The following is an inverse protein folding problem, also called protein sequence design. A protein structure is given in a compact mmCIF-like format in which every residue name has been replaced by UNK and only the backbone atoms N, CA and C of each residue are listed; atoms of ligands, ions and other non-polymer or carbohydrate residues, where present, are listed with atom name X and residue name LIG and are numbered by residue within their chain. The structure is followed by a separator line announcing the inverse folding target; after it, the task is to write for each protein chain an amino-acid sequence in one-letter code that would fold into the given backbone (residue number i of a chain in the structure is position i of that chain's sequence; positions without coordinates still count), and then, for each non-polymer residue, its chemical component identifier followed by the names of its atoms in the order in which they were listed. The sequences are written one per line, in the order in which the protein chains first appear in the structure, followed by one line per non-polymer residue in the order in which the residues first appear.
data_IF_300240000203
#
_entry.id   IF_300240000203
#
_cell.length_a   1.000
_cell.length_b   1.000
_cell.length_c   1.000
_cell.angle_alpha   90.00
_cell.angle_beta   90.00
_cell.angle_gamma   90.00
#
_symmetry.space_group_name_H-M   'P 1'
#
loop_
_entity.id
_entity.type
_entity.pdbx_description
1 polymer ?
#
# COMPACT_ATOMS: atom_id res chain seq x y z
N UNK A 1 -16.75 -11.30 -5.66
CA UNK A 1 -16.71 -10.74 -6.49
C UNK A 1 -14.75 -11.40 -6.61
N UNK A 2 -14.70 -11.97 -7.91
CA UNK A 2 -13.24 -12.47 -8.09
C UNK A 2 -12.34 -11.61 -9.50
N UNK A 3 -11.49 -11.24 -9.59
CA UNK A 3 -10.61 -10.12 -10.18
C UNK A 3 -9.37 -11.00 -10.65
N UNK A 4 -9.37 -11.46 -11.89
CA UNK A 4 -8.12 -12.27 -12.48
C UNK A 4 -7.60 -11.10 -13.04
N UNK A 5 -6.29 -10.92 -13.01
CA UNK A 5 -5.20 -10.37 -13.70
C UNK A 5 -4.19 -10.97 -14.22
N UNK A 6 -3.92 -10.82 -15.36
CA UNK A 6 -3.09 -11.57 -16.74
C UNK A 6 -2.18 -10.41 -17.61
N UNK A 7 -0.99 -11.13 -17.30
CA UNK A 7 -0.26 -10.51 -18.22
C UNK A 7 1.08 -10.84 -19.44
N UNK A 8 0.48 -10.32 -20.41
CA UNK A 8 1.37 -11.34 -21.53
C UNK A 8 2.58 -11.72 -21.31
N UNK A 9 3.33 -12.74 -22.15
CA UNK A 9 4.26 -13.29 -21.55
C UNK A 9 5.54 -12.45 -22.11
N UNK A 10 5.75 -11.50 -23.56
CA UNK A 10 6.29 -10.65 -23.67
C UNK A 10 6.45 -9.21 -22.83
N UNK A 11 5.16 -9.21 -22.33
CA UNK A 11 5.30 -8.00 -21.31
C UNK A 11 6.00 -8.16 -20.24
N UNK A 12 6.13 -9.21 -19.60
CA UNK A 12 6.70 -9.94 -18.31
C UNK A 12 8.19 -10.13 -18.46
N UNK A 13 8.71 -10.50 -19.44
CA UNK A 13 9.95 -10.50 -20.52
C UNK A 13 10.66 -9.18 -20.38
N UNK A 14 10.09 -8.38 -20.46
CA UNK A 14 10.38 -6.78 -20.87
C UNK A 14 10.61 -6.08 -19.32
N UNK A 15 9.99 -6.67 -18.44
CA UNK A 15 9.94 -6.16 -17.24
C UNK A 15 12.14 -6.85 -16.60
N UNK A 16 12.39 -5.60 -16.04
CA UNK A 16 13.87 -6.07 -15.52
C UNK A 16 13.46 -7.20 -13.89
N UNK A 17 12.85 -7.30 -13.74
CA UNK A 17 12.37 -8.53 -12.07
C UNK A 17 12.36 -9.57 -12.60
N UNK A 18 13.29 -10.60 -11.85
CA UNK A 18 12.70 -11.95 -11.87
C UNK A 18 11.39 -12.44 -11.87
N UNK A 19 11.08 -13.66 -13.00
CA UNK A 19 9.77 -14.04 -12.99
C UNK A 19 9.14 -14.36 -11.59
N UNK A 20 9.57 -14.70 -11.13
CA UNK A 20 9.57 -15.37 -9.70
C UNK A 20 8.56 -14.46 -8.77
N UNK A 21 9.18 -12.54 -9.12
CA UNK A 21 9.17 -12.02 -8.12
C UNK A 21 8.13 -10.99 -9.01
N UNK A 22 7.55 -10.94 -10.46
CA UNK A 22 6.78 -10.18 -11.05
C UNK A 22 5.99 -9.89 -10.46
N UNK A 23 4.47 -11.04 -9.67
CA UNK A 23 3.50 -10.83 -9.29
C UNK A 23 3.65 -10.06 -8.20
N UNK A 24 4.32 -9.90 -7.34
CA UNK A 24 4.65 -9.90 -5.53
C UNK A 24 5.22 -8.23 -6.08
N UNK A 25 5.30 -7.85 -6.98
CA UNK A 25 5.95 -6.18 -7.17
C UNK A 25 4.93 -5.34 -7.74
N UNK A 26 4.52 -6.07 -8.90
CA UNK A 26 3.18 -5.11 -9.66
C UNK A 26 2.15 -5.41 -8.71
N UNK A 27 2.03 -6.38 -7.58
CA UNK A 27 0.97 -5.98 -6.48
C UNK A 27 1.13 -4.88 -5.76
N UNK A 28 2.87 -4.93 -5.28
CA UNK A 28 3.04 -3.99 -4.40
C UNK A 28 2.89 -2.54 -5.05
N UNK A 29 3.02 -2.00 -6.28
CA UNK A 29 3.19 -1.18 -7.03
C UNK A 29 1.63 -0.63 -6.86
N UNK A 30 0.89 -1.86 -7.10
CA UNK A 30 -0.89 -1.05 -7.31
C UNK A 30 -1.15 -0.37 -5.77
N UNK A 31 -0.80 -1.49 -4.91
CA UNK A 31 -0.81 -0.90 -3.45
C UNK A 31 -0.72 0.23 -3.52
N UNK A 32 0.69 0.54 -3.47
CA UNK A 32 1.04 1.99 -3.12
C UNK A 32 0.52 3.48 -4.37
N UNK A 33 0.10 3.07 -5.37
CA UNK A 33 -0.34 3.94 -6.12
C UNK A 33 -2.12 3.75 -5.64
N UNK A 34 -2.79 3.15 -5.38
CA UNK A 34 -4.35 2.99 -4.72
C UNK A 34 -3.79 3.72 -3.81
N UNK A 35 -3.73 3.81 -2.91
CA UNK A 35 -3.21 3.99 -1.46
C UNK A 35 -2.44 6.01 -1.57
N UNK A 36 -1.73 5.99 -2.39
CA UNK A 36 -1.34 7.78 -3.22
C UNK A 36 -2.63 8.04 -3.26
N UNK A 37 -3.33 7.60 -4.31
CA UNK A 37 -4.74 8.27 -4.81
C UNK A 37 -5.70 8.22 -4.00
N UNK A 38 -5.90 7.76 -2.50
CA UNK A 38 -7.00 7.59 -1.89
C UNK A 38 -8.02 6.54 -2.29
N UNK A 39 -7.63 5.81 -3.52
CA UNK A 39 -8.90 4.66 -3.50
C UNK A 39 -8.52 3.76 -2.64
N UNK A 40 -7.44 3.52 -2.05
CA UNK A 40 -7.25 2.42 -1.06
C UNK A 40 -6.84 2.79 0.37
N UNK A 41 -7.60 1.95 1.28
CA UNK A 41 -7.30 2.42 2.53
C UNK A 41 -5.81 1.67 3.03
N UNK A 42 -5.18 2.04 4.24
CA UNK A 42 -3.69 1.79 4.50
C UNK A 42 -4.16 0.13 4.62
N UNK A 43 -5.46 0.23 5.59
CA UNK A 43 -5.52 -1.82 5.71
C UNK A 43 -5.99 -2.42 4.21
N UNK A 44 -6.45 -1.86 3.24
CA UNK A 44 -6.55 -2.69 1.96
C UNK A 44 -5.60 -2.42 0.71
N UNK A 45 -4.34 -1.77 0.82
CA UNK A 45 -3.15 -1.69 0.06
C UNK A 45 -2.57 -2.28 0.57
N UNK A 46 -2.09 -2.63 2.10
CA UNK A 46 -1.45 -3.38 2.91
C UNK A 46 -1.82 -5.15 2.32
N UNK A 47 -3.18 -5.75 2.57
CA UNK A 47 -3.76 -6.87 2.24
C UNK A 47 -2.95 -7.08 0.43
N UNK A 48 -3.62 -5.94 -0.19
CA UNK A 48 -2.65 -6.23 -1.94
C UNK A 48 -1.18 -6.23 -2.22
N UNK A 49 -0.52 -5.61 -1.52
CA UNK A 49 1.00 -5.75 -1.28
C UNK A 49 1.32 -6.95 -0.20
N UNK A 50 1.04 -7.50 -0.10
CA UNK A 50 1.47 -8.57 1.35
C UNK A 50 2.04 -8.57 2.05
N UNK A 51 2.08 -6.76 2.62
CA UNK A 51 3.17 -6.13 3.44
C UNK A 51 2.55 -5.99 5.28
N UNK A 52 3.48 -6.42 5.87
CA UNK A 52 3.33 -6.05 7.23
C UNK A 52 2.94 -4.23 7.63
N UNK A 53 2.80 -4.33 8.97
CA UNK A 53 1.85 -2.83 8.86
C UNK A 53 3.08 -2.55 9.03
N UNK A 54 4.49 -2.54 9.26
CA UNK A 54 5.59 -1.85 9.55
C UNK A 54 6.43 -1.54 8.28
N UNK A 55 6.34 -2.71 7.70
CA UNK A 55 7.29 -2.64 6.16
C UNK A 55 6.54 -1.92 5.34
N UNK A 56 5.13 -1.71 5.55
CA UNK A 56 4.28 -0.41 4.79
C UNK A 56 4.66 0.48 4.88
N UNK A 57 4.59 0.98 6.07
CA UNK A 57 5.35 2.51 6.48
C UNK A 57 6.38 2.92 6.01
N UNK A 58 7.50 1.76 6.55
CA UNK A 58 8.56 1.63 5.72
C UNK A 58 9.08 2.17 4.10
N UNK A 59 7.80 1.64 3.61
CA UNK A 59 7.91 1.70 2.06
C UNK A 59 7.10 3.27 1.54
N UNK A 60 6.09 3.68 2.31
CA UNK A 60 5.44 5.01 2.23
C UNK A 60 6.57 5.77 2.44
N UNK A 61 7.86 5.62 3.39
CA UNK A 61 8.99 6.65 3.84
C UNK A 61 10.01 6.81 2.66
N UNK A 62 10.07 5.83 1.76
CA UNK A 62 11.01 5.25 1.20
C UNK A 62 10.72 6.10 -0.47
N UNK A 63 9.28 5.81 -0.17
CA UNK A 63 8.37 6.57 -1.80
C UNK A 63 8.11 7.83 -1.60
N UNK A 64 8.26 8.36 -0.25
CA UNK A 64 7.79 9.83 0.18
C UNK A 64 5.95 9.94 0.15
N UNK A 65 5.19 8.84 -0.09
CA UNK A 65 4.03 9.03 0.31
C UNK A 65 3.57 9.63 1.43
N UNK A 66 2.92 10.30 1.36
CA UNK A 66 2.16 11.15 2.62
C UNK A 66 1.02 10.24 3.37
N UNK A 67 1.13 10.08 4.29
CA UNK A 67 0.30 9.04 5.12
C UNK A 67 -1.06 9.95 5.07
N UNK A 68 -2.44 9.09 4.90
CA UNK A 68 -3.33 10.12 5.15
C UNK A 68 -3.95 9.98 6.34
N UNK A 69 -2.97 10.58 7.10
CA UNK A 69 -3.33 11.22 8.32
C UNK A 69 -4.15 12.37 8.30
N UNK A 70 -5.35 12.45 8.83
CA UNK A 70 -6.51 13.75 8.47
C UNK A 70 -6.30 14.45 10.17
N UNK A 71 -6.39 15.79 9.36
CA UNK A 71 -7.00 16.75 11.45
C UNK A 71 -7.76 15.72 12.26
N UNK A 72 -8.75 15.08 11.63
CA UNK A 72 -9.45 14.10 12.07
C UNK A 72 -8.72 13.31 13.10
N UNK A 73 -8.51 12.72 12.25
CA UNK A 73 -7.56 11.66 12.97
C UNK A 73 -6.87 11.62 14.20
N UNK A 74 -5.99 13.11 14.04
CA UNK A 74 -5.65 13.70 15.33
C UNK A 74 -6.29 14.00 16.11
N UNK A 75 -7.32 14.71 16.05
CA UNK A 75 -8.74 15.39 16.97
C UNK A 75 -8.79 13.89 17.81
N UNK A 76 -9.15 12.73 17.06
CA UNK A 76 -9.50 11.71 17.90
C UNK A 76 -8.57 10.78 18.78
N UNK A 77 -7.18 11.13 18.45
CA UNK A 77 -5.81 10.63 19.59
C UNK A 77 -5.72 11.55 20.56
N UNK A 78 -6.33 13.18 20.25
CA UNK A 78 -6.09 14.17 21.30
C UNK A 78 -7.18 13.68 22.59
N UNK A 79 -8.54 13.44 22.13
CA UNK A 79 -9.21 12.86 23.07
C UNK A 79 -9.00 11.65 23.77
N UNK A 80 -8.61 10.72 23.01
CA UNK A 80 -7.76 9.12 23.33
C UNK A 80 -6.77 9.86 24.98
N UNK A 81 -5.87 10.28 24.51
CA UNK A 81 -4.81 10.60 25.20
C UNK A 81 -5.44 11.80 26.52
N UNK A 82 -6.00 12.63 26.29
CA UNK A 82 -6.72 13.36 27.13
C UNK A 82 -7.84 12.38 28.54
N UNK A 83 -8.62 11.74 27.50
CA UNK A 83 -9.09 10.30 28.08
C UNK A 83 -8.61 9.16 29.38
N UNK A 84 -7.22 8.89 28.59
CA UNK A 84 -6.64 8.28 29.78
C UNK A 84 -5.56 8.76 31.01
N UNK A 85 -6.02 9.84 30.84
CA UNK A 85 -5.54 10.57 32.77
C UNK A 85 -6.85 10.33 33.79
#
# INVERSE_FOLDING_TARGET
MELQLTLPDDIALGLKIPPEKIKEEILKEIAFIFYAQGKASMGVARRISGLGKREFIDELGKRKIPRHYSEKDFEVDLKYAKSSQ
#
